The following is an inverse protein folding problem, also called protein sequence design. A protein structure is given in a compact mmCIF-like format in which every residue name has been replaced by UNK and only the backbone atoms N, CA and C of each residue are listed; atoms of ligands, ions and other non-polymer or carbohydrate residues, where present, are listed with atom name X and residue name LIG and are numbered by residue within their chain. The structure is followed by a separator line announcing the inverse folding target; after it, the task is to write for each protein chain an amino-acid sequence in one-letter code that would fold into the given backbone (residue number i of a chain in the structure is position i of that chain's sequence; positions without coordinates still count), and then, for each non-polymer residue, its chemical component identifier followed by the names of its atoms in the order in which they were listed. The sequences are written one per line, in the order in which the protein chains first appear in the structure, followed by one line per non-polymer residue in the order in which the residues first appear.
data_IF_350583970089
#
_entry.id   IF_350583970089
#
_cell.length_a   1.000
_cell.length_b   1.000
_cell.length_c   1.000
_cell.angle_alpha   90.00
_cell.angle_beta   90.00
_cell.angle_gamma   90.00
#
_symmetry.space_group_name_H-M   'P 1'
#
loop_
_entity.id
_entity.type
_entity.pdbx_description
1 polymer ?
#
# COMPACT_ATOMS: atom_id res chain seq x y z
N UNK A 1 29.88 -30.60 -4.01
CA UNK A 1 28.42 -30.24 -3.13
C UNK A 1 27.63 -29.13 -3.55
N UNK A 2 26.80 -29.31 -4.72
CA UNK A 2 26.31 -27.34 -5.42
C UNK A 2 24.82 -27.98 -4.60
N UNK A 3 24.97 -27.05 -3.79
CA UNK A 3 23.91 -26.75 -2.74
C UNK A 3 23.05 -25.51 -4.07
N UNK A 4 21.88 -26.21 -4.39
CA UNK A 4 20.84 -25.18 -5.01
C UNK A 4 20.10 -24.81 -4.27
N UNK A 5 20.20 -23.66 -3.49
CA UNK A 5 19.55 -23.39 -2.76
C UNK A 5 18.79 -21.74 -3.86
N UNK A 6 17.90 -22.40 -4.57
CA UNK A 6 17.18 -22.01 -5.15
C UNK A 6 15.61 -21.27 -4.21
N UNK A 7 16.51 -19.65 -3.75
CA UNK A 7 15.80 -18.90 -2.58
C UNK A 7 13.73 -18.85 -2.98
N UNK A 8 13.12 -19.81 -2.76
CA UNK A 8 11.66 -19.97 -2.76
C UNK A 8 11.73 -18.46 -1.94
N UNK A 9 11.59 -17.20 -2.13
CA UNK A 9 11.04 -15.78 -1.82
C UNK A 9 11.19 -14.69 -2.22
N UNK A 10 11.82 -14.57 -3.13
CA UNK A 10 12.26 -13.20 -3.68
C UNK A 10 11.11 -12.69 -4.92
N UNK A 11 10.22 -11.65 -3.69
CA UNK A 11 9.16 -11.10 -4.32
C UNK A 11 9.88 -9.96 -5.87
N UNK A 12 9.17 -10.50 -7.00
CA UNK A 12 9.63 -9.91 -8.47
C UNK A 12 9.63 -8.36 -8.45
N UNK A 13 10.98 -7.94 -9.04
CA UNK A 13 10.66 -6.40 -8.89
C UNK A 13 9.64 -5.88 -9.69
N UNK A 14 8.87 -5.24 -9.83
CA UNK A 14 7.32 -4.75 -9.88
C UNK A 14 7.42 -3.97 -11.20
N UNK A 15 7.75 -4.22 -11.99
CA UNK A 15 8.13 -3.93 -13.53
C UNK A 15 7.77 -4.84 -14.81
N UNK A 16 6.02 -4.86 -13.81
CA UNK A 16 5.02 -5.45 -15.18
C UNK A 16 3.77 -4.82 -14.86
N UNK A 17 3.76 -4.45 -16.29
CA UNK A 17 2.74 -3.11 -16.86
C UNK A 17 1.50 -3.51 -16.22
N UNK A 18 1.32 -2.37 -15.14
CA UNK A 18 -0.31 -2.43 -14.78
C UNK A 18 -1.72 -3.21 -15.23
N UNK A 19 -1.74 -4.54 -14.99
CA UNK A 19 -3.18 -4.66 -15.41
C UNK A 19 -4.54 -4.04 -15.05
N UNK A 20 -5.15 -3.05 -16.10
CA UNK A 20 -5.72 -2.03 -15.93
C UNK A 20 -7.04 -2.57 -15.52
N UNK A 21 -7.69 -2.13 -13.85
CA UNK A 21 -8.57 -2.83 -13.53
C UNK A 21 -9.73 -2.56 -13.92
N UNK A 22 -10.73 -3.11 -14.30
CA UNK A 22 -12.29 -2.81 -15.26
C UNK A 22 -13.48 -1.94 -14.15
N UNK A 23 -12.74 -2.11 -12.97
CA UNK A 23 -14.09 -1.65 -11.89
C UNK A 23 -12.83 -1.27 -10.65
N UNK A 24 -13.51 0.42 -10.54
CA UNK A 24 -13.25 0.49 -9.24
C UNK A 24 -13.73 -0.18 -7.77
N UNK A 25 -13.04 -0.17 -6.77
CA UNK A 25 -13.17 -0.96 -5.40
C UNK A 25 -14.73 0.36 -4.92
N UNK A 26 -15.38 -0.40 -4.12
CA UNK A 26 -16.14 0.68 -3.64
C UNK A 26 -15.32 0.90 -2.06
N UNK A 27 -14.45 0.12 -1.67
CA UNK A 27 -13.79 1.03 -0.40
C UNK A 27 -12.00 0.74 -0.50
N UNK A 28 -11.01 1.88 -0.42
CA UNK A 28 -10.00 1.60 -0.41
C UNK A 28 -9.26 1.62 1.04
N UNK A 29 -7.85 1.14 1.28
CA UNK A 29 -7.39 0.98 2.12
C UNK A 29 -6.31 2.04 2.30
N UNK A 30 -6.55 3.13 3.61
CA UNK A 30 -5.62 3.97 3.29
C UNK A 30 -4.83 4.02 4.67
N UNK A 31 -3.59 4.44 4.65
CA UNK A 31 -2.05 4.27 5.81
C UNK A 31 -2.69 5.16 6.84
N UNK A 32 -2.59 5.35 7.78
CA UNK A 32 -2.43 6.58 8.94
C UNK A 32 -0.93 6.43 9.74
N UNK A 33 0.20 7.56 8.82
CA UNK A 33 1.15 7.21 8.80
C UNK A 33 1.81 7.72 9.85
N UNK A 34 0.70 8.43 11.07
CA UNK A 34 1.31 8.80 12.69
C UNK A 34 1.27 7.60 13.45
N UNK A 35 0.94 6.40 13.13
CA UNK A 35 0.85 5.24 13.93
C UNK A 35 1.53 3.82 13.36
N UNK A 36 1.81 4.34 11.70
CA UNK A 36 2.46 3.14 11.24
C UNK A 36 3.96 2.86 11.10
N UNK A 37 4.20 1.86 12.00
CA UNK A 37 5.51 1.48 12.63
C UNK A 37 6.64 0.38 11.20
N UNK A 38 5.87 0.37 10.08
CA UNK A 38 6.15 -0.07 9.08
C UNK A 38 7.15 -1.65 9.70
N UNK A 39 6.10 -2.31 10.22
CA UNK A 39 5.80 -3.85 10.50
C UNK A 39 5.70 -4.58 9.48
N UNK A 40 5.18 -4.35 8.07
CA UNK A 40 5.50 -5.36 7.18
C UNK A 40 4.15 -6.19 6.80
N UNK A 41 3.30 -6.34 8.29
CA UNK A 41 2.62 -7.29 8.27
C UNK A 41 1.49 -7.03 7.05
N UNK A 42 0.83 -5.81 6.66
CA UNK A 42 -0.04 -5.71 5.45
C UNK A 42 0.84 -6.52 4.37
N UNK A 43 1.46 -5.93 4.31
CA UNK A 43 2.05 -6.46 3.11
C UNK A 43 2.31 -8.25 2.50
N UNK A 44 2.66 -8.80 3.51
CA UNK A 44 1.82 -10.09 3.48
C UNK A 44 0.90 -10.58 3.06
N UNK A 45 0.03 -10.23 4.08
CA UNK A 45 -1.42 -10.49 3.37
C UNK A 45 -2.41 -9.63 2.03
N UNK A 46 -1.23 -8.86 1.73
CA UNK A 46 -2.06 -8.32 0.24
C UNK A 46 -2.05 -9.31 -0.76
N UNK A 47 -2.95 -9.49 -1.29
CA UNK A 47 -3.05 -10.78 -2.47
C UNK A 47 -3.19 -9.88 -3.67
N UNK A 48 -2.55 -8.67 -3.56
CA UNK A 48 -2.17 -7.87 -5.24
C UNK A 48 -1.49 -7.46 -5.17
N UNK A 49 -0.05 -7.47 -3.88
CA UNK A 49 1.30 -7.04 -3.77
C UNK A 49 1.09 -5.41 -3.56
N UNK A 50 0.01 -4.52 -3.32
CA UNK A 50 -0.46 -3.18 -3.42
C UNK A 50 0.52 -2.42 -2.79
N UNK A 51 1.33 -3.31 -1.69
CA UNK A 51 1.54 -2.56 -0.32
C UNK A 51 3.34 -2.41 -0.47
N UNK A 52 3.90 -1.22 -0.43
CA UNK A 52 5.26 -1.00 -0.14
C UNK A 52 5.93 0.02 1.19
N UNK A 53 7.22 0.12 0.95
CA UNK A 53 8.22 -0.09 2.18
C UNK A 53 8.84 1.26 1.64
N UNK A 54 8.51 2.42 2.47
CA UNK A 54 8.94 3.87 1.96
C UNK A 54 9.51 4.25 3.06
N UNK A 55 10.34 5.07 2.62
CA UNK A 55 11.32 6.04 4.18
C UNK A 55 10.59 6.75 5.12
N UNK A 56 10.76 6.42 5.93
CA UNK A 56 9.88 7.14 7.02
C UNK A 56 10.50 9.05 6.96
N UNK A 57 10.40 9.60 5.82
CA UNK A 57 10.61 10.52 6.02
C UNK A 57 10.25 11.91 5.94
N UNK A 58 8.77 11.73 6.94
CA UNK A 58 7.93 12.88 7.55
C UNK A 58 7.55 12.54 9.32
N UNK A 59 8.16 11.19 9.75
CA UNK A 59 7.35 11.30 10.67
C UNK A 59 9.08 10.36 11.39
N UNK A 60 9.55 11.66 12.25
CA UNK A 60 11.02 10.98 12.46
C UNK A 60 11.00 10.04 13.69
N UNK A 61 9.99 9.43 14.03
CA UNK A 61 9.54 8.09 15.01
C UNK A 61 10.01 7.36 14.39
N UNK A 62 9.95 7.05 13.51
CA UNK A 62 10.01 6.07 12.39
C UNK A 62 10.66 5.94 11.35
N UNK A 63 11.84 4.93 10.58
CA UNK A 63 12.88 5.10 9.72
C UNK A 63 11.92 4.63 8.49
N UNK A 64 11.04 3.77 8.86
CA UNK A 64 10.17 3.07 7.49
C UNK A 64 8.86 3.13 7.66
N UNK A 65 7.88 3.74 6.97
CA UNK A 65 6.56 3.46 6.85
C UNK A 65 6.35 2.38 5.34
N UNK A 66 4.71 2.71 5.24
CA UNK A 66 4.21 1.89 4.32
C UNK A 66 3.45 2.28 3.86
N UNK A 67 2.83 2.00 2.64
CA UNK A 67 2.15 2.81 1.95
C UNK A 67 1.13 1.87 0.73
N UNK A 68 0.30 2.37 0.03
CA UNK A 68 -1.08 1.88 -0.97
C UNK A 68 -0.81 2.33 -2.41
N UNK A 69 -0.70 1.48 -3.07
CA UNK A 69 -0.96 1.49 -4.39
C UNK A 69 -2.71 1.87 -4.78
N UNK A 70 -3.01 2.79 -4.43
CA UNK A 70 -4.40 2.87 -5.22
C UNK A 70 -4.85 2.50 -5.84
N UNK A 71 -4.18 2.24 -6.78
CA UNK A 71 -4.33 1.92 -8.29
C UNK A 71 -4.14 0.20 -8.62
N UNK A 72 -3.53 -0.45 -7.48
CA UNK A 72 -3.79 -1.59 -7.29
C UNK A 72 -4.76 -2.29 -6.00
N UNK A 73 -4.99 -1.87 -5.23
CA UNK A 73 -5.46 -1.91 -4.15
C UNK A 73 -7.26 -2.32 -4.89
N UNK A 74 -7.80 -3.91 -3.93
CA UNK A 74 -8.86 -4.14 -4.73
C UNK A 74 -9.59 -4.15 -3.65
N UNK A 75 -9.36 -2.85 -2.09
CA UNK A 75 -10.28 -3.01 -1.29
C UNK A 75 -10.52 -4.22 -0.72
N UNK A 76 -10.06 -5.20 -0.82
CA UNK A 76 -10.33 -6.56 0.19
C UNK A 76 -10.30 -6.47 2.04
N UNK A 77 -9.09 -5.59 2.52
CA UNK A 77 -9.69 -5.05 3.98
C UNK A 77 -8.39 -6.17 4.71
N UNK A 78 -7.82 -7.39 4.13
CA UNK A 78 -7.35 -8.15 4.95
C UNK A 78 -5.91 -7.60 5.12
N UNK A 79 -5.05 -5.93 4.53
CA UNK A 79 -3.98 -5.58 5.40
C UNK A 79 -5.12 -4.90 6.83
N UNK A 80 -5.86 -4.61 6.78
CA UNK A 80 -6.59 -3.48 7.46
C UNK A 80 -7.10 -4.68 8.98
N UNK A 81 -7.34 -5.75 8.81
CA UNK A 81 -7.37 -6.70 10.28
C UNK A 81 -6.62 -7.04 10.63
N UNK A 82 -4.90 -7.66 9.59
CA UNK A 82 -3.64 -8.08 10.50
C UNK A 82 -2.90 -6.77 10.64
N UNK A 83 -3.27 -5.36 11.03
CA UNK A 83 -2.38 -4.22 11.03
C UNK A 83 -2.67 -4.97 12.41
N UNK A 84 -1.08 -4.86 13.49
CA UNK A 84 -1.47 -4.87 14.68
C UNK A 84 -1.59 -3.37 15.67
N UNK A 85 -1.78 -2.82 14.86
CA UNK A 85 -1.44 -0.94 15.73
C UNK A 85 -2.88 -0.42 14.77
N UNK A 86 -3.24 -1.38 14.09
CA UNK A 86 -5.08 -0.72 13.51
C UNK A 86 -4.90 0.88 12.82
N UNK A 87 -3.50 1.02 11.74
CA UNK A 87 -3.54 2.36 11.62
C UNK A 87 -3.81 2.43 9.84
N UNK A 88 -5.00 1.63 9.68
CA UNK A 88 -5.63 1.15 8.38
C UNK A 88 -6.77 1.65 8.14
N UNK A 89 -7.27 2.82 8.01
CA UNK A 89 -8.59 2.84 7.79
C UNK A 89 -9.51 2.49 6.23
N UNK A 90 -9.63 1.70 6.47
CA UNK A 90 -11.15 1.54 4.98
C UNK A 90 -12.11 2.33 5.00
N UNK A 91 -11.73 3.30 3.69
CA UNK A 91 -12.61 4.73 3.85
C UNK A 91 -13.33 4.22 2.19
N UNK A 92 -14.48 4.62 1.62
CA UNK A 92 -15.60 4.61 0.38
C UNK A 92 -14.21 5.31 -0.32
N UNK A 93 -14.04 4.53 -1.41
CA UNK A 93 -12.95 5.18 -2.97
C UNK A 93 -12.80 6.10 -2.58
N UNK A 94 -14.09 6.88 -3.20
CA UNK A 94 -14.22 8.27 -3.73
C UNK A 94 -13.59 9.23 -2.14
N UNK A 95 -13.92 8.99 -0.85
CA UNK A 95 -13.15 9.61 0.02
C UNK A 95 -11.73 9.38 0.43
N UNK A 96 -11.46 7.98 0.34
CA UNK A 96 -10.27 7.69 0.75
C UNK A 96 -8.99 8.38 -1.12
N UNK A 97 -9.49 8.46 -1.37
CA UNK A 97 -8.68 9.31 -2.77
C UNK A 97 -8.70 11.03 -2.09
N UNK A 98 -9.74 11.17 -1.57
CA UNK A 98 -9.43 12.66 -1.06
C UNK A 98 -8.37 12.64 0.12
N UNK A 99 -8.62 11.46 0.69
CA UNK A 99 -7.85 11.54 2.19
C UNK A 99 -6.45 10.72 1.97
N UNK A 100 -5.95 10.40 1.19
CA UNK A 100 -4.74 9.66 0.82
C UNK A 100 -3.46 10.64 0.77
N UNK A 101 -3.12 11.66 0.33
CA UNK A 101 -2.25 12.82 0.09
C UNK A 101 -2.70 13.32 1.45
N UNK A 102 -3.57 13.64 2.38
CA UNK A 102 -3.32 14.10 3.85
C UNK A 102 -2.83 13.15 4.87
N UNK A 103 -3.08 11.21 4.78
CA UNK A 103 -2.58 10.40 5.55
C UNK A 103 -1.47 9.92 5.22
N UNK A 104 -1.14 9.72 3.83
CA UNK A 104 -0.13 9.11 3.22
C UNK A 104 0.47 10.24 2.40
N UNK A 105 2.32 9.92 2.99
CA UNK A 105 3.11 10.55 2.06
C UNK A 105 2.71 10.65 0.18
N UNK A 106 3.12 11.86 0.20
CA UNK A 106 2.86 12.42 -1.33
C UNK A 106 3.75 11.66 -2.48
N UNK A 107 4.62 10.81 -2.10
CA UNK A 107 5.85 10.49 -3.04
C UNK A 107 5.85 9.33 -4.01
N UNK A 108 5.15 8.06 -3.39
CA UNK A 108 5.22 6.57 -4.37
C UNK A 108 4.22 6.81 -4.94
N UNK A 109 2.43 7.01 -4.48
CA UNK A 109 1.38 7.19 -5.54
C UNK A 109 1.24 8.09 -6.61
N UNK A 110 1.68 7.80 -7.60
CA UNK A 110 2.10 8.30 -8.77
C UNK A 110 0.95 9.57 -9.17
N UNK A 111 0.80 10.33 -8.76
CA UNK A 111 -0.47 10.62 -8.32
C UNK A 111 -1.40 11.36 -9.19
N UNK A 112 -2.32 10.80 -9.72
CA UNK A 112 -3.57 11.08 -10.04
C UNK A 112 -3.74 11.95 -9.00
N UNK A 113 -4.08 13.42 -8.90
CA UNK A 113 -4.94 14.25 -8.42
C UNK A 113 -6.29 13.40 -8.77
N UNK A 114 -7.62 13.79 -7.91
CA UNK A 114 -8.45 13.58 -8.41
C UNK A 114 -9.08 13.97 -9.95
N UNK A 115 -8.09 15.06 -10.65
CA UNK A 115 -8.35 15.87 -12.12
C UNK A 115 -8.15 13.98 -12.96
N UNK A 116 -7.42 13.42 -12.08
CA UNK A 116 -7.10 11.96 -13.71
C UNK A 116 -7.76 11.02 -13.79
N UNK A 117 -8.90 10.65 -12.85
CA UNK A 117 -9.80 10.09 -13.02
C UNK A 117 -11.05 10.21 -13.47
N UNK A 118 -10.58 11.35 -14.60
CA UNK A 118 -12.03 11.86 -15.77
C UNK A 118 -11.83 10.79 -17.04
#
# INVERSE_FOLDING_TARGET
MIENTARKGERPPKIASKPVRKREPNILAVIDQRGCTGCEACIIFCPVDCIEIVPGTHFAQFQQVVEVDIERCIGCALCAKNCPWDTIPMLPYAEGIKKAPELTLKSICNQKTVEDIK
#
